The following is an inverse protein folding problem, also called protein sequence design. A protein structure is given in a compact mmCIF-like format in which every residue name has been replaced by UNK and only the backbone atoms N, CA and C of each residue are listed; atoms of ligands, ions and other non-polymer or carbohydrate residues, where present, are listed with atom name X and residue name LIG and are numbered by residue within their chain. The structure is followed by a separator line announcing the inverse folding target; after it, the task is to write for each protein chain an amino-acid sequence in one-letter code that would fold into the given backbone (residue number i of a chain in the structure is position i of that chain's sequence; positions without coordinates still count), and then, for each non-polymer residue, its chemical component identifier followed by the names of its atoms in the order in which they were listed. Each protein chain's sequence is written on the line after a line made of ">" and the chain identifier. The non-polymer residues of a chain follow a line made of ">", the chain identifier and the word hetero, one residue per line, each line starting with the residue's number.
data_IF_666703198839
#
_entry.id   IF_666703198839
#
_cell.length_a   1.000
_cell.length_b   1.000
_cell.length_c   1.000
_cell.angle_alpha   90.00
_cell.angle_beta   90.00
_cell.angle_gamma   90.00
#
_symmetry.space_group_name_H-M   'P 1'
#
loop_
_entity.id
_entity.type
_entity.pdbx_description
1 polymer ?
#
# COMPACT_ATOMS: atom_id res chain seq x y z
N UNK A 1 2.62 16.38 51.29
CA UNK A 1 1.97 15.13 50.89
C UNK A 1 2.37 15.00 49.40
N UNK A 2 3.58 14.44 49.12
CA UNK A 2 4.11 14.06 47.60
C UNK A 2 4.89 12.49 47.44
N UNK A 3 5.14 11.86 48.12
CA UNK A 3 5.20 10.75 48.54
C UNK A 3 4.27 9.33 48.11
N UNK A 4 3.19 9.89 48.35
CA UNK A 4 1.88 8.55 48.35
C UNK A 4 1.44 8.58 46.84
N UNK A 5 2.42 9.38 45.64
CA UNK A 5 1.84 9.37 44.34
C UNK A 5 2.77 8.36 43.43
N UNK A 6 4.01 8.53 43.83
CA UNK A 6 5.01 8.05 43.37
C UNK A 6 5.23 6.44 43.47
N UNK A 7 5.05 6.15 44.34
CA UNK A 7 4.64 4.46 45.28
C UNK A 7 3.65 4.02 44.48
N UNK A 8 2.04 4.68 44.21
CA UNK A 8 1.25 4.15 43.22
C UNK A 8 1.52 4.26 42.09
N UNK A 9 2.24 4.91 40.91
CA UNK A 9 2.68 5.05 40.22
C UNK A 9 3.41 3.57 39.60
N UNK A 10 4.67 3.21 40.70
CA UNK A 10 5.50 2.18 40.53
C UNK A 10 4.95 0.91 40.47
N UNK A 11 4.17 1.05 41.26
CA UNK A 11 3.08 -0.59 41.90
C UNK A 11 2.21 -0.83 40.62
N UNK A 12 1.72 0.19 39.81
CA UNK A 12 1.03 0.10 38.35
C UNK A 12 1.77 -0.04 37.32
N UNK A 13 2.62 0.11 36.81
CA UNK A 13 3.79 0.11 35.85
C UNK A 13 4.54 -1.20 36.37
N UNK A 14 4.50 -1.94 37.74
CA UNK A 14 5.13 -3.50 37.67
C UNK A 14 4.31 -4.30 37.47
N UNK A 15 2.79 -3.80 38.03
CA UNK A 15 1.52 -4.64 37.64
C UNK A 15 1.62 -5.21 36.17
N UNK A 16 1.04 -3.87 35.26
CA UNK A 16 1.45 -3.88 33.74
C UNK A 16 2.26 -4.49 32.72
N UNK A 17 3.62 -4.44 33.68
CA UNK A 17 5.04 -5.34 32.96
C UNK A 17 4.82 -6.65 33.37
N UNK A 18 4.25 -7.04 34.48
CA UNK A 18 3.95 -8.67 34.67
C UNK A 18 2.56 -9.06 33.87
N UNK A 19 2.06 -8.32 33.54
CA UNK A 19 1.12 -8.80 32.41
C UNK A 19 1.60 -9.11 31.22
N UNK A 20 2.58 -7.83 31.11
CA UNK A 20 3.02 -8.01 29.36
C UNK A 20 3.75 -9.26 29.37
N UNK A 21 4.84 -9.67 30.42
CA UNK A 21 5.58 -10.73 30.61
C UNK A 21 4.84 -12.31 30.26
N UNK A 22 3.46 -12.19 31.07
CA UNK A 22 2.97 -13.52 31.09
C UNK A 22 2.70 -13.84 30.08
N UNK A 23 1.58 -12.47 28.80
CA UNK A 23 1.64 -12.76 27.70
C UNK A 23 2.55 -13.04 26.79
N UNK A 24 3.89 -12.56 26.79
CA UNK A 24 5.03 -13.06 26.20
C UNK A 24 5.33 -14.45 26.51
N UNK A 25 5.70 -14.74 27.78
CA UNK A 25 6.17 -16.15 27.96
C UNK A 25 4.91 -17.28 27.40
N UNK A 26 3.78 -16.92 27.21
CA UNK A 26 2.73 -17.85 27.04
C UNK A 26 2.82 -17.95 26.02
N UNK A 27 3.32 -16.95 24.96
CA UNK A 27 3.46 -16.60 23.40
C UNK A 27 4.53 -17.34 22.65
N UNK A 28 5.52 -17.80 23.00
CA UNK A 28 6.80 -18.47 23.54
C UNK A 28 7.01 -19.68 23.65
N UNK A 29 5.81 -20.45 24.22
CA UNK A 29 5.62 -21.52 24.60
C UNK A 29 6.20 -22.87 23.23
N UNK A 30 7.06 -22.58 22.55
CA UNK A 30 8.28 -24.12 22.11
C UNK A 30 8.06 -25.21 23.06
N UNK A 31 6.78 -25.91 22.71
CA UNK A 31 7.32 -27.34 23.76
C UNK A 31 8.38 -27.97 23.43
N UNK A 32 9.24 -28.11 23.96
CA UNK A 32 10.51 -29.16 23.54
C UNK A 32 10.18 -30.76 23.93
N UNK A 33 10.03 -31.45 23.17
CA UNK A 33 9.75 -33.00 23.06
C UNK A 33 11.14 -33.14 24.05
N UNK A 34 10.93 -34.10 24.69
CA UNK A 34 11.31 -35.05 25.53
C UNK A 34 10.45 -36.10 26.39
N UNK A 35 9.99 -37.26 25.91
CA UNK A 35 9.69 -38.77 26.95
C UNK A 35 8.85 -39.61 25.84
N UNK A 36 8.65 -40.56 25.27
CA UNK A 36 8.58 -41.65 25.13
C UNK A 36 7.48 -42.43 26.22
N UNK A 37 6.11 -42.43 25.43
CA UNK A 37 5.56 -43.60 25.67
C UNK A 37 3.98 -43.52 24.82
N UNK A 38 4.20 -44.78 25.01
CA UNK A 38 2.89 -44.95 23.60
C UNK A 38 1.56 -44.91 24.03
N UNK A 39 0.59 -44.73 23.57
CA UNK A 39 -0.48 -44.58 23.83
C UNK A 39 -1.64 -44.17 22.31
N UNK A 40 -2.77 -45.29 22.04
CA UNK A 40 -3.22 -45.87 21.07
C UNK A 40 -4.52 -44.74 21.52
N UNK A 41 -4.57 -43.97 20.39
CA UNK A 41 -5.54 -43.03 20.64
C UNK A 41 -6.29 -42.10 19.00
N UNK A 42 -7.05 -42.28 18.43
CA UNK A 42 -7.27 -41.52 16.92
C UNK A 42 -7.21 -40.28 17.87
N UNK A 43 -6.96 -38.75 16.95
CA UNK A 43 -7.40 -37.69 17.52
C UNK A 43 -6.75 -37.18 16.08
N UNK A 44 -8.11 -36.89 14.99
CA UNK A 44 -8.02 -36.14 13.96
C UNK A 44 -7.43 -34.79 14.23
N UNK A 45 -6.35 -34.62 13.89
CA UNK A 45 -5.19 -33.34 14.00
C UNK A 45 -6.19 -32.30 13.17
N UNK A 46 -7.43 -31.86 13.41
CA UNK A 46 -7.36 -30.56 12.94
C UNK A 46 -6.51 -29.46 12.15
N UNK A 47 -6.11 -29.67 11.08
CA UNK A 47 -5.11 -28.70 10.75
C UNK A 47 -5.96 -27.40 10.92
N UNK A 48 -5.16 -26.56 10.94
CA UNK A 48 -5.27 -24.78 11.85
C UNK A 48 -5.16 -24.80 10.42
N UNK A 49 -6.66 -23.87 9.72
CA UNK A 49 -6.31 -23.41 8.66
C UNK A 49 -5.89 -21.82 9.04
N UNK A 50 -4.65 -21.60 8.38
CA UNK A 50 -4.10 -20.58 8.03
C UNK A 50 -5.10 -19.84 7.59
N UNK A 51 -6.14 -18.33 7.89
CA UNK A 51 -6.70 -18.27 7.19
C UNK A 51 -5.83 -17.03 6.58
N UNK A 52 -5.52 -17.67 5.31
CA UNK A 52 -5.34 -16.60 4.72
C UNK A 52 -5.26 -14.72 4.13
N UNK A 53 -4.87 -14.14 4.60
CA UNK A 53 -4.99 -12.46 4.75
C UNK A 53 -5.79 -11.76 3.48
N UNK A 54 -6.28 -12.72 2.47
CA UNK A 54 -6.72 -12.51 1.05
C UNK A 54 -7.78 -14.13 0.72
N UNK A 55 -8.45 -13.17 -0.03
CA UNK A 55 -9.36 -14.73 -0.34
C UNK A 55 -9.45 -14.16 -2.89
N UNK A 56 -8.70 -15.07 -3.01
CA UNK A 56 -9.52 -14.68 -4.97
C UNK A 56 -10.54 -14.91 -4.91
N UNK A 57 -11.33 -13.84 -5.60
CA UNK A 57 -12.51 -14.07 -6.03
C UNK A 57 -12.93 -14.92 -7.89
N UNK A 58 -11.92 -13.98 -8.42
CA UNK A 58 -11.71 -14.31 -9.54
C UNK A 58 -10.79 -14.27 -10.60
N UNK A 59 -10.47 -15.14 -11.44
CA UNK A 59 -9.31 -14.84 -12.26
C UNK A 59 -9.80 -15.02 -13.83
N UNK A 60 -9.20 -14.25 -14.69
CA UNK A 60 -9.25 -14.28 -16.66
C UNK A 60 -7.72 -14.42 -16.72
N UNK A 61 -7.83 -15.46 -17.97
CA UNK A 61 -6.54 -15.56 -18.28
C UNK A 61 -6.52 -15.08 -20.19
N UNK A 62 -6.08 -14.59 -20.15
CA UNK A 62 -6.06 -13.74 -21.34
C UNK A 62 -4.06 -14.18 -22.45
N UNK A 63 -4.08 -14.84 -23.13
CA UNK A 63 -2.86 -14.75 -23.83
C UNK A 63 -1.96 -14.87 -22.80
N UNK A 64 -0.55 -13.78 -23.00
CA UNK A 64 0.22 -13.39 -22.09
C UNK A 64 -0.14 -12.51 -20.47
N UNK A 65 -1.30 -12.50 -20.45
CA UNK A 65 -1.83 -11.55 -18.97
C UNK A 65 -3.18 -12.11 -18.41
N UNK A 66 -2.65 -12.44 -16.98
CA UNK A 66 -3.62 -12.74 -16.12
C UNK A 66 -4.24 -11.60 -15.19
N UNK A 67 -5.57 -11.51 -15.08
CA UNK A 67 -6.07 -10.18 -14.64
C UNK A 67 -7.03 -11.10 -13.37
N UNK A 68 -7.04 -10.76 -12.11
CA UNK A 68 -7.47 -11.51 -11.05
C UNK A 68 -7.95 -10.38 -9.94
N UNK A 69 -9.50 -10.82 -9.44
CA UNK A 69 -10.36 -9.72 -8.43
C UNK A 69 -10.01 -10.52 -6.93
N UNK A 70 -9.27 -9.60 -6.34
CA UNK A 70 -9.13 -10.31 -4.30
C UNK A 70 -10.09 -9.19 -3.80
N UNK A 71 -10.33 -10.00 -2.96
CA UNK A 71 -10.92 -9.51 -1.33
C UNK A 71 -9.73 -9.94 -0.39
N UNK A 72 -9.52 -8.64 0.13
CA UNK A 72 -8.26 -8.65 1.19
C UNK A 72 -8.97 -8.08 2.51
N UNK A 73 -9.10 -8.99 3.18
CA UNK A 73 -9.27 -9.57 4.60
C UNK A 73 -8.76 -8.43 5.53
N UNK A 74 -7.66 -8.44 5.62
CA UNK A 74 -6.54 -7.02 6.28
C UNK A 74 -5.64 -6.21 5.44
N UNK A 75 -4.87 -5.60 5.98
CA UNK A 75 -3.78 -4.84 5.30
C UNK A 75 -2.90 -5.38 4.67
N UNK A 76 -2.81 -5.82 3.65
CA UNK A 76 -1.69 -6.80 2.77
C UNK A 76 0.00 -6.06 2.96
N UNK A 77 0.56 -6.65 3.86
CA UNK A 77 2.34 -6.85 4.19
C UNK A 77 2.91 -6.99 1.99
N UNK A 78 4.04 -6.10 2.23
CA UNK A 78 4.93 -6.23 0.86
C UNK A 78 5.10 -7.47 0.93
N UNK A 79 5.30 -8.60 1.52
CA UNK A 79 5.81 -10.07 1.21
C UNK A 79 4.23 -10.63 1.52
N UNK A 80 2.87 -10.35 1.55
CA UNK A 80 1.54 -10.69 1.38
C UNK A 80 1.30 -10.55 -0.07
N UNK A 81 1.62 -9.15 -0.45
CA UNK A 81 1.56 -8.88 -2.00
C UNK A 81 2.54 -10.00 -3.09
N UNK A 82 3.80 -10.01 -2.70
CA UNK A 82 4.64 -11.35 -3.23
C UNK A 82 4.09 -12.08 -3.49
N UNK A 83 3.69 -13.17 -1.93
CA UNK A 83 2.87 -13.84 -2.10
C UNK A 83 1.13 -14.04 -3.15
N UNK A 84 0.34 -13.10 -2.84
CA UNK A 84 -0.48 -13.11 -3.70
C UNK A 84 -0.20 -13.12 -5.11
N UNK A 85 0.83 -12.19 -5.48
CA UNK A 85 1.71 -12.55 -7.03
C UNK A 85 1.59 -13.80 -7.37
N UNK A 86 2.63 -14.25 -6.94
CA UNK A 86 2.67 -15.70 -7.01
C UNK A 86 2.17 -16.95 -6.98
N UNK A 87 0.91 -16.63 -6.25
CA UNK A 87 -0.54 -16.92 -6.03
C UNK A 87 -1.48 -17.38 -7.31
N UNK A 88 -1.92 -16.09 -7.89
CA UNK A 88 -2.13 -15.74 -8.88
C UNK A 88 -1.53 -16.39 -10.52
N UNK A 89 0.22 -16.05 -10.18
CA UNK A 89 0.82 -16.76 -11.69
C UNK A 89 0.79 -18.42 -11.79
N UNK A 90 0.84 -18.78 -10.27
CA UNK A 90 0.66 -20.61 -10.02
C UNK A 90 -0.84 -20.70 -10.85
N UNK A 91 -1.46 -20.41 -10.39
CA UNK A 91 -3.16 -20.81 -10.36
C UNK A 91 -3.43 -20.49 -12.03
N UNK A 92 -2.99 -19.57 -12.49
CA UNK A 92 -3.03 -19.44 -14.30
C UNK A 92 -1.80 -20.10 -14.92
N UNK A 93 -1.12 -20.85 -14.45
CA UNK A 93 -0.29 -21.70 -15.29
C UNK A 93 0.43 -20.75 -16.15
N UNK A 94 0.67 -19.08 -15.95
CA UNK A 94 1.32 -18.32 -16.50
C UNK A 94 3.59 -18.48 -16.23
N UNK A 95 3.29 -19.10 -17.18
CA UNK A 95 5.05 -19.48 -17.35
C UNK A 95 6.12 -17.78 -17.63
N UNK A 96 5.39 -16.86 -18.61
CA UNK A 96 6.03 -15.91 -18.89
C UNK A 96 4.85 -15.13 -19.10
N UNK A 97 4.49 -13.81 -18.64
CA UNK A 97 4.16 -12.51 -19.24
C UNK A 97 3.22 -12.04 -17.63
N UNK A 98 2.36 -11.09 -17.74
CA UNK A 98 2.07 -10.09 -17.45
C UNK A 98 1.02 -10.13 -16.05
N UNK A 99 0.82 -10.07 -14.43
CA UNK A 99 -0.46 -9.89 -14.07
C UNK A 99 -0.93 -9.02 -13.79
N UNK A 100 -1.76 -8.40 -13.50
CA UNK A 100 -3.12 -7.17 -13.12
C UNK A 100 -3.94 -7.51 -11.66
N UNK A 101 -3.77 -7.32 -10.44
CA UNK A 101 -4.60 -7.57 -9.40
C UNK A 101 -5.50 -6.79 -8.94
N UNK A 102 -6.94 -6.73 -8.92
CA UNK A 102 -7.53 -5.93 -8.39
C UNK A 102 -7.53 -5.96 -7.39
N UNK A 103 -7.34 -5.15 -5.96
CA UNK A 103 -7.86 -5.54 -4.68
C UNK A 103 -8.54 -4.93 -3.80
N UNK A 104 -9.30 -5.14 -3.38
CA UNK A 104 -10.59 -4.82 -2.42
C UNK A 104 -10.99 -5.54 -1.20
N UNK A 105 -10.87 -4.15 -0.36
CA UNK A 105 -11.11 -4.04 0.77
C UNK A 105 -13.03 -4.28 1.72
N UNK A 106 -13.77 -4.57 0.61
CA UNK A 106 -15.08 -4.96 0.51
C UNK A 106 -15.57 -6.38 0.02
N UNK A 107 -15.55 -7.06 0.73
CA UNK A 107 -16.53 -8.65 -0.42
C UNK A 107 -17.11 -8.18 -1.18
N UNK A 108 -18.79 -7.73 -0.78
CA UNK A 108 -19.21 -6.90 -1.84
C UNK A 108 -19.36 -6.59 -3.36
N UNK A 109 -18.64 -5.68 -3.16
CA UNK A 109 -17.73 -4.82 -4.17
C UNK A 109 -17.21 -5.47 -4.87
N UNK A 110 -15.93 -6.53 -4.42
CA UNK A 110 -15.07 -7.42 -4.82
C UNK A 110 -15.72 -8.18 -5.98
N UNK A 111 -17.22 -9.14 -5.38
CA UNK A 111 -18.25 -9.84 -6.12
C UNK A 111 -18.43 -9.07 -7.52
N UNK A 112 -18.98 -7.75 -6.99
CA UNK A 112 -19.25 -6.96 -8.14
C UNK A 112 -18.55 -6.94 -9.73
N UNK A 113 -17.46 -7.38 -9.18
CA UNK A 113 -16.16 -7.32 -10.27
C UNK A 113 -15.98 -5.95 -11.47
N UNK A 114 -16.20 -4.70 -10.48
CA UNK A 114 -16.25 -3.74 -11.15
C UNK A 114 -14.78 -3.07 -10.88
N UNK A 115 -13.93 -2.89 -11.40
CA UNK A 115 -12.34 -2.86 -11.45
C UNK A 115 -12.01 -1.14 -10.84
N UNK A 116 -12.61 -0.71 -10.89
CA UNK A 116 -12.86 0.33 -11.01
C UNK A 116 -13.17 0.96 -9.71
N UNK A 117 -14.09 -0.03 -8.89
CA UNK A 117 -14.36 -0.16 -7.61
C UNK A 117 -13.07 0.02 -6.67
N UNK A 118 -12.09 -0.40 -7.22
CA UNK A 118 -11.05 -0.98 -6.65
C UNK A 118 -10.19 -0.49 -5.36
N UNK A 119 -9.75 -0.86 -4.47
CA UNK A 119 -9.00 0.17 -2.92
C UNK A 119 -7.42 0.17 -3.56
N UNK A 120 -7.17 -1.03 -4.41
CA UNK A 120 -5.56 -0.81 -5.45
C UNK A 120 -5.68 -1.48 -6.20
N UNK A 121 -4.53 -1.22 -7.07
CA UNK A 121 -4.03 -2.57 -8.17
C UNK A 121 -2.58 -3.08 -7.66
N UNK A 122 -2.16 -4.09 -8.13
CA UNK A 122 -1.36 -4.64 -8.17
C UNK A 122 -1.04 -5.37 -9.66
N UNK A 123 0.21 -4.39 -10.10
CA UNK A 123 0.42 -5.08 -11.62
C UNK A 123 1.75 -5.94 -11.08
N UNK A 124 2.02 -6.61 -12.22
CA UNK A 124 3.46 -7.67 -11.90
C UNK A 124 4.08 -7.83 -13.68
N UNK A 125 5.18 -7.36 -13.65
CA UNK A 125 6.06 -7.99 -15.22
C UNK A 125 7.33 -8.48 -15.00
N UNK A 126 7.89 -9.21 -16.20
CA UNK A 126 9.73 -9.72 -15.94
C UNK A 126 10.20 -8.79 -15.99
N UNK A 127 9.73 -7.06 -16.66
CA UNK A 127 10.58 -6.44 -16.44
C UNK A 127 10.94 -5.29 -15.40
N UNK A 128 8.96 -4.83 -15.29
CA UNK A 128 9.30 -4.17 -13.98
C UNK A 128 8.95 -3.70 -12.49
N UNK A 129 8.77 -5.73 -12.30
CA UNK A 129 8.88 -6.03 -11.10
C UNK A 129 7.69 -5.85 -10.82
N UNK A 130 7.33 -5.69 -9.24
CA UNK A 130 5.93 -5.55 -8.73
C UNK A 130 5.56 -3.87 -8.37
N UNK A 131 4.26 -3.53 -9.16
CA UNK A 131 4.06 -2.07 -8.96
C UNK A 131 2.59 -2.11 -8.28
N UNK A 132 2.85 -1.55 -7.23
CA UNK A 132 1.00 -0.91 -6.45
C UNK A 132 0.90 0.35 -6.58
N UNK A 133 -0.42 0.18 -7.40
CA UNK A 133 -0.53 1.85 -7.48
C UNK A 133 -2.42 1.89 -6.81
N UNK A 134 -2.68 2.87 -5.72
CA UNK A 134 -3.39 3.09 -5.47
C UNK A 134 -4.37 4.55 -5.90
N UNK A 135 -5.55 4.42 -5.75
CA UNK A 135 -5.73 6.00 -6.40
C UNK A 135 -6.55 6.43 -5.23
N UNK A 136 -6.49 7.59 -5.39
CA UNK A 136 -7.42 8.75 -3.77
C UNK A 136 -7.84 9.88 -5.13
N UNK A 137 -9.45 9.71 -4.73
CA UNK A 137 -9.78 10.65 -5.65
C UNK A 137 -10.50 11.58 -4.62
N UNK A 138 -11.39 12.95 -4.97
CA UNK A 138 -11.59 13.74 -4.09
C UNK A 138 -11.26 14.15 -2.63
N UNK A 139 -9.86 14.06 -3.20
CA UNK A 139 -8.60 14.99 -1.68
C UNK A 139 -9.22 16.27 -1.69
N UNK A 140 -10.31 16.73 -0.76
CA UNK A 140 -10.57 17.99 -0.72
C UNK A 140 -9.62 18.73 0.30
N UNK A 141 -9.22 17.99 1.70
CA UNK A 141 -7.74 18.35 2.55
C UNK A 141 -6.65 18.85 1.39
N UNK A 142 -6.68 20.63 1.69
CA UNK A 142 -5.16 21.52 1.34
C UNK A 142 -4.37 21.57 2.75
N UNK A 143 -3.29 21.31 2.68
CA UNK A 143 -2.46 21.75 4.08
C UNK A 143 -3.43 23.57 4.27
N UNK A 144 -4.25 24.18 5.54
CA UNK A 144 -4.43 25.12 5.72
C UNK A 144 -3.22 26.19 5.76
N UNK A 145 -2.36 25.90 6.21
CA UNK A 145 -1.24 26.80 6.88
C UNK A 145 0.20 26.92 6.25
N UNK A 146 0.50 25.75 6.48
CA UNK A 146 1.81 25.57 6.17
C UNK A 146 2.52 25.08 4.70
N UNK A 147 3.55 25.72 4.38
CA UNK A 147 4.28 25.40 2.61
C UNK A 147 4.80 24.30 2.80
N UNK A 148 4.57 23.34 2.43
CA UNK A 148 5.67 22.03 2.53
C UNK A 148 7.18 21.96 1.72
N UNK A 149 8.43 21.80 2.83
CA UNK A 149 9.38 21.63 2.23
C UNK A 149 9.25 20.70 1.08
N UNK A 150 9.99 20.96 0.19
CA UNK A 150 10.62 19.67 -0.84
C UNK A 150 12.09 20.30 -1.52
N UNK A 151 12.55 19.33 -2.16
CA UNK A 151 13.89 19.65 -2.94
C UNK A 151 13.79 19.10 -4.14
N UNK A 152 13.88 20.05 -5.44
CA UNK A 152 13.59 20.09 -6.60
C UNK A 152 14.46 19.05 -7.42
N UNK A 153 13.94 18.06 -8.02
CA UNK A 153 14.85 17.10 -8.91
C UNK A 153 15.02 17.75 -10.13
N UNK A 154 13.79 17.92 -11.10
CA UNK A 154 14.04 18.10 -12.44
C UNK A 154 12.53 18.76 -12.88
N UNK A 155 12.85 19.45 -13.77
CA UNK A 155 11.53 20.40 -14.56
C UNK A 155 12.00 19.93 -16.24
N UNK A 156 10.69 19.49 -16.43
CA UNK A 156 11.02 19.05 -17.78
C UNK A 156 9.52 18.78 -18.77
N UNK A 157 9.41 19.32 -19.95
CA UNK A 157 8.32 18.45 -20.72
C UNK A 157 8.31 17.46 -21.55
N UNK A 158 7.59 16.58 -21.64
CA UNK A 158 7.11 15.50 -21.55
C UNK A 158 6.04 15.05 -22.53
N UNK A 159 6.25 14.32 -23.10
CA UNK A 159 4.71 13.64 -23.88
C UNK A 159 3.78 13.56 -22.82
N UNK A 160 2.14 14.34 -23.53
CA UNK A 160 1.26 13.87 -22.67
C UNK A 160 0.88 12.65 -23.27
N UNK A 161 0.48 11.08 -22.67
CA UNK A 161 -0.17 10.45 -23.44
C UNK A 161 -1.69 10.63 -23.12
N UNK A 162 -1.90 11.35 -22.26
CA UNK A 162 -3.57 11.39 -22.27
C UNK A 162 -4.32 11.93 -23.67
N UNK A 163 -3.21 12.93 -23.90
CA UNK A 163 -3.99 14.18 -25.31
C UNK A 163 -4.05 13.39 -26.46
N UNK A 164 -3.44 12.45 -26.51
CA UNK A 164 -2.94 11.35 -27.61
C UNK A 164 -3.25 12.47 -29.32
N UNK A 165 -2.72 13.51 -28.96
CA UNK A 165 -2.01 14.60 -30.14
C UNK A 165 -0.64 15.15 -30.19
N UNK A 166 0.02 15.00 -29.19
CA UNK A 166 1.59 15.24 -29.40
C UNK A 166 1.80 16.31 -28.46
N UNK A 167 0.56 17.01 -27.59
CA UNK A 167 0.63 18.01 -26.82
C UNK A 167 1.77 17.18 -25.53
N UNK A 168 2.20 18.60 -25.31
CA UNK A 168 2.93 18.17 -24.22
C UNK A 168 3.08 18.63 -22.86
N UNK A 169 3.06 18.15 -21.43
CA UNK A 169 2.94 18.02 -20.37
C UNK A 169 4.32 18.45 -19.79
N UNK A 170 4.34 19.34 -18.61
CA UNK A 170 5.26 19.67 -17.45
C UNK A 170 5.28 19.04 -16.89
N UNK A 171 6.17 18.20 -16.86
CA UNK A 171 6.44 17.34 -15.40
C UNK A 171 7.62 17.41 -14.06
N UNK A 172 7.63 17.66 -12.88
CA UNK A 172 8.05 18.27 -12.35
C UNK A 172 8.44 17.29 -11.11
N UNK A 173 9.49 16.78 -10.99
CA UNK A 173 9.99 15.65 -10.15
C UNK A 173 10.78 16.31 -8.89
N UNK A 174 10.12 16.03 -7.27
CA UNK A 174 10.45 16.83 -6.46
C UNK A 174 11.00 15.14 -5.03
N UNK A 175 11.39 15.78 -4.18
CA UNK A 175 11.46 14.69 -3.46
C UNK A 175 10.97 15.56 -1.91
N UNK A 176 9.92 14.63 -1.36
CA UNK A 176 9.09 15.18 -0.14
C UNK A 176 9.98 14.37 1.42
N UNK A 177 9.59 15.14 2.15
CA UNK A 177 10.82 14.03 3.40
C UNK A 177 9.33 13.24 3.79
N UNK A 178 9.43 12.09 3.99
CA UNK A 178 8.76 10.81 3.64
C UNK A 178 7.75 10.10 5.00
N UNK A 179 8.45 10.89 5.70
CA UNK A 179 7.60 10.50 7.54
C UNK A 179 6.12 11.02 7.67
N UNK A 180 5.46 11.78 7.09
CA UNK A 180 4.40 11.89 6.98
C UNK A 180 3.52 11.00 7.06
N UNK A 181 2.19 11.28 7.70
CA UNK A 181 0.47 10.52 7.59
C UNK A 181 0.20 10.52 6.28
N UNK A 182 -0.37 9.66 5.64
CA UNK A 182 -0.99 9.68 4.26
C UNK A 182 -1.69 11.15 3.62
N UNK A 183 -2.59 11.73 4.85
CA UNK A 183 -3.45 12.43 4.79
C UNK A 183 -2.65 13.30 4.67
N UNK A 184 -1.51 14.10 5.16
CA UNK A 184 -0.20 14.94 5.25
C UNK A 184 0.01 14.92 3.86
N UNK A 185 0.34 13.62 3.58
CA UNK A 185 1.18 13.94 2.07
C UNK A 185 0.51 14.43 0.91
N UNK A 186 -0.94 13.79 1.07
CA UNK A 186 -2.13 14.12 -0.07
C UNK A 186 -2.11 15.27 0.00
N UNK A 187 -2.48 16.11 1.38
CA UNK A 187 -2.59 17.17 1.62
C UNK A 187 -1.46 18.16 0.78
N UNK A 188 -0.07 17.43 1.24
CA UNK A 188 1.57 18.39 0.26
C UNK A 188 1.16 18.95 -0.90
N UNK A 189 1.24 17.49 -1.80
CA UNK A 189 1.18 17.52 -2.81
C UNK A 189 0.48 18.31 -4.25
N UNK A 190 -0.92 18.21 -3.14
CA UNK A 190 -2.41 19.29 -4.23
C UNK A 190 -1.56 20.38 -3.40
N UNK A 191 -0.89 20.79 -2.59
CA UNK A 191 -0.95 22.13 -2.03
C UNK A 191 0.32 22.26 -3.40
N UNK A 192 1.65 21.58 -3.86
CA UNK A 192 2.54 21.75 -4.78
C UNK A 192 1.67 21.94 -6.32
N UNK A 193 0.97 21.18 -6.37
CA UNK A 193 0.00 20.95 -7.57
C UNK A 193 -0.65 22.58 -8.05
N UNK A 194 -1.72 22.68 -6.98
CA UNK A 194 -2.25 23.94 -6.81
C UNK A 194 -1.65 25.49 -6.78
N UNK A 195 -0.06 25.29 -6.68
CA UNK A 195 0.25 26.82 -6.55
C UNK A 195 1.47 26.60 -7.72
N UNK A 196 1.66 25.97 -8.25
CA UNK A 196 2.98 25.40 -9.27
C UNK A 196 1.52 26.05 -10.35
N UNK A 197 0.45 25.64 -10.62
CA UNK A 197 -0.65 26.03 -11.36
C UNK A 197 -0.78 27.55 -11.51
N UNK A 198 -1.07 28.37 -10.43
CA UNK A 198 -1.36 29.53 -9.68
C UNK A 198 -0.13 30.66 -10.75
N UNK A 199 1.02 29.90 -10.15
CA UNK A 199 2.33 30.64 -11.06
C UNK A 199 2.64 30.67 -12.13
N UNK A 200 1.92 29.77 -12.88
CA UNK A 200 2.46 29.53 -14.71
C UNK A 200 0.84 29.35 -14.95
N UNK A 201 0.36 30.52 -15.23
CA UNK A 201 -1.13 30.56 -15.76
C UNK A 201 -0.85 30.30 -17.37
N UNK A 202 0.09 29.81 -17.71
CA UNK A 202 0.21 29.35 -19.34
C UNK A 202 1.38 27.70 -19.54
N UNK A 203 1.31 27.30 -18.34
CA UNK A 203 1.60 25.67 -18.66
C UNK A 203 0.98 24.93 -18.94
N UNK A 204 0.48 24.52 -19.87
CA UNK A 204 0.34 23.28 -20.62
C UNK A 204 0.04 22.23 -19.78
N UNK A 205 -1.09 21.48 -18.57
CA UNK A 205 -0.83 20.54 -18.16
C UNK A 205 0.35 20.25 -17.44
N UNK A 206 0.47 20.19 -15.51
CA UNK A 206 1.40 20.18 -15.02
C UNK A 206 1.03 18.79 -14.17
N UNK A 207 2.30 17.61 -14.44
CA UNK A 207 2.52 16.72 -13.36
C UNK A 207 3.73 16.77 -12.45
N UNK A 208 3.21 16.37 -11.21
CA UNK A 208 4.43 16.35 -10.12
C UNK A 208 4.55 14.98 -9.56
N UNK A 209 5.55 14.75 -10.05
CA UNK A 209 6.38 13.17 -9.70
C UNK A 209 6.67 13.68 -7.69
N UNK A 210 6.08 12.74 -6.82
CA UNK A 210 6.55 13.48 -5.54
C UNK A 210 7.31 12.28 -4.53
N UNK A 211 8.14 11.73 -4.81
CA UNK A 211 8.96 10.35 -4.22
C UNK A 211 9.47 11.32 -2.68
N UNK A 212 8.99 9.64 -1.99
CA UNK A 212 9.26 9.78 -0.64
C UNK A 212 10.35 9.61 0.25
N UNK A 213 11.33 9.41 -1.13
CA UNK A 213 13.18 8.89 -0.69
C UNK A 213 13.92 8.98 -1.66
N UNK A 214 14.92 9.41 -1.30
CA UNK A 214 15.99 9.30 -2.54
C UNK A 214 15.85 7.74 -3.24
N UNK A 215 15.73 6.53 -2.89
CA UNK A 215 15.44 5.35 -3.48
C UNK A 215 14.45 5.96 -4.64
N UNK A 216 13.56 6.36 -4.90
CA UNK A 216 12.43 6.63 -5.82
C UNK A 216 11.73 5.30 -6.30
N UNK A 217 11.74 4.36 -5.09
CA UNK A 217 10.81 3.45 -4.87
C UNK A 217 9.75 3.49 -4.75
N UNK A 218 8.75 4.77 -4.27
CA UNK A 218 7.54 4.97 -3.92
C UNK A 218 7.17 6.45 -3.93
N UNK A 219 6.46 6.60 -4.53
CA UNK A 219 5.96 8.25 -5.60
C UNK A 219 4.72 8.46 -5.02
N UNK A 220 4.28 9.56 -5.17
CA UNK A 220 3.06 10.08 -5.64
C UNK A 220 3.19 10.73 -7.11
N UNK A 221 2.15 11.01 -7.42
CA UNK A 221 1.66 11.75 -8.70
C UNK A 221 -0.03 12.42 -8.54
N UNK A 222 0.46 13.74 -8.64
CA UNK A 222 -0.38 14.61 -8.84
C UNK A 222 -0.59 14.70 -10.32
N UNK A 223 -1.57 14.96 -11.32
CA UNK A 223 -2.03 15.29 -12.39
C UNK A 223 -3.28 16.30 -12.76
N UNK A 224 -2.80 17.16 -13.43
CA UNK A 224 -3.92 18.38 -13.65
C UNK A 224 -4.85 17.87 -14.07
N UNK A 225 -4.68 17.15 -15.04
CA UNK A 225 -6.38 16.72 -16.25
C UNK A 225 -7.44 16.33 -14.77
N UNK A 226 -6.53 15.99 -13.60
CA UNK A 226 -7.57 15.65 -12.60
C UNK A 226 -7.31 16.26 -11.51
N UNK A 227 -7.44 17.15 -11.03
CA UNK A 227 -6.84 18.04 -10.21
C UNK A 227 -7.16 17.38 -8.50
N UNK A 228 -8.22 16.82 -8.48
CA UNK A 228 -8.66 16.30 -7.07
C UNK A 228 -8.44 14.70 -7.02
N UNK A 229 -7.73 14.13 -8.16
CA UNK A 229 -7.00 12.59 -8.06
C UNK A 229 -5.70 12.13 -7.70
N UNK A 230 -5.02 11.78 -6.86
CA UNK A 230 -3.98 11.37 -6.76
C UNK A 230 -3.32 10.17 -6.73
N UNK A 231 -2.25 9.78 -7.83
CA UNK A 231 -2.03 8.62 -7.36
C UNK A 231 -0.76 8.16 -6.49
N UNK A 232 -1.21 6.81 -5.49
CA UNK A 232 0.09 6.89 -4.84
C UNK A 232 0.84 5.50 -5.78
N UNK A 233 2.41 5.36 -5.90
CA UNK A 233 3.39 4.25 -6.41
C UNK A 233 4.03 3.86 -5.93
N UNK A 234 4.48 2.25 -5.52
CA UNK A 234 5.32 1.51 -4.86
C UNK A 234 5.68 0.53 -5.84
N UNK A 235 7.29 0.71 -5.97
CA UNK A 235 7.34 -0.31 -6.84
C UNK A 235 8.43 -1.85 -5.62
N UNK A 236 8.51 -2.57 -5.84
CA UNK A 236 8.61 -4.04 -4.94
C UNK A 236 9.64 -4.45 -5.95
#
# INVERSE_FOLDING_TARGET
>A
MKKNVENKVVTIACILTGLLVIVFTLSQGVTKFSGEDEYNGSSEVSEVEVSNPYSIISTDKKEDKVTAIVYSKEELSDDGIVELVDEVKNTSELKDGSCEIYVFNNEEKANSGKVEDADFTITYSKEDGIIIEKYYEDVEHELSKEKPEYSLISVENVKDEKANDGSLLTQIKVVMDGNDSQGNMLGKIKYVGNHTREIANTLSILEIIAYISEDKNEYWIYNGHSKNAIKYVKEI
#
